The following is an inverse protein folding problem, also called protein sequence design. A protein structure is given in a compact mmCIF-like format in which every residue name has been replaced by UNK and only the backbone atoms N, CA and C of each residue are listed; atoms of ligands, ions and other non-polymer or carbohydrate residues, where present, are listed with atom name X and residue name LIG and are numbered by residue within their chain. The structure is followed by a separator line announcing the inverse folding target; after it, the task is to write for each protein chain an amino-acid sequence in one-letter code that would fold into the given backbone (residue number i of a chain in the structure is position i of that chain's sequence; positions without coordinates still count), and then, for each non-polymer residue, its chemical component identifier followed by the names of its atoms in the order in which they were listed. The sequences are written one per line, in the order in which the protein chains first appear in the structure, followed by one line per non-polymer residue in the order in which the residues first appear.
data_IF_813517005997
#
_entry.id   IF_813517005997
#
_cell.length_a   1.000
_cell.length_b   1.000
_cell.length_c   1.000
_cell.angle_alpha   90.00
_cell.angle_beta   90.00
_cell.angle_gamma   90.00
#
_symmetry.space_group_name_H-M   'P 1'
#
loop_
_entity.id
_entity.type
_entity.pdbx_description
1 polymer ?
#
# COMPACT_ATOMS: atom_id res chain seq x y z
N UNK A 1 6.80 -10.82 4.05
CA UNK A 1 6.71 -10.54 5.76
C UNK A 1 6.13 -12.23 5.90
N UNK A 2 5.61 -13.04 5.73
CA UNK A 2 5.18 -14.40 6.01
C UNK A 2 6.47 -15.38 6.55
N UNK A 3 7.36 -15.34 6.33
CA UNK A 3 8.68 -16.24 6.68
C UNK A 3 9.60 -15.52 7.94
N UNK A 4 9.74 -14.25 8.14
CA UNK A 4 9.72 -13.47 9.46
C UNK A 4 8.32 -13.73 10.39
N UNK A 5 7.65 -13.68 10.22
CA UNK A 5 6.39 -13.71 10.95
C UNK A 5 6.78 -15.78 11.41
N UNK A 6 6.57 -16.26 10.79
CA UNK A 6 7.14 -17.98 11.64
C UNK A 6 8.57 -17.77 12.21
N UNK A 7 9.51 -17.14 11.97
CA UNK A 7 10.45 -17.46 12.35
C UNK A 7 10.58 -16.39 13.90
N UNK A 8 9.88 -15.29 14.28
CA UNK A 8 9.33 -14.67 15.22
C UNK A 8 8.37 -15.03 16.40
N UNK A 9 7.65 -15.90 15.74
CA UNK A 9 6.52 -16.00 16.27
C UNK A 9 6.26 -16.00 17.29
N UNK A 10 7.40 -16.79 18.21
CA UNK A 10 7.24 -17.16 20.02
C UNK A 10 7.87 -15.68 20.62
N UNK A 11 8.39 -14.51 19.59
CA UNK A 11 8.34 -13.45 20.15
C UNK A 11 7.35 -12.84 20.35
N UNK A 12 6.21 -12.93 19.57
CA UNK A 12 5.01 -12.18 19.10
C UNK A 12 5.22 -10.80 18.45
N UNK A 13 6.26 -10.82 17.96
CA UNK A 13 6.36 -9.60 17.21
C UNK A 13 5.48 -9.62 15.63
N UNK A 14 4.89 -8.52 15.11
CA UNK A 14 3.80 -8.41 14.34
C UNK A 14 4.26 -7.92 12.73
N UNK A 15 4.23 -8.30 11.72
CA UNK A 15 5.00 -8.18 10.34
C UNK A 15 4.15 -7.93 9.50
N UNK A 16 3.91 -6.79 9.07
CA UNK A 16 3.08 -6.46 8.05
C UNK A 16 3.39 -5.84 6.80
N UNK A 17 3.12 -6.21 5.68
CA UNK A 17 3.54 -5.50 4.37
C UNK A 17 2.35 -4.20 4.03
N UNK A 18 1.80 -3.32 3.87
CA UNK A 18 0.68 -2.58 3.44
C UNK A 18 1.11 -1.30 2.18
N UNK A 19 0.89 -1.80 1.66
CA UNK A 19 0.28 -1.26 0.59
C UNK A 19 -0.49 0.35 0.68
N UNK A 20 -0.02 1.73 0.30
CA UNK A 20 -0.55 2.66 0.66
C UNK A 20 -1.02 3.06 -0.24
N UNK A 21 -1.20 2.37 -1.50
CA UNK A 21 -2.50 3.01 -2.27
C UNK A 21 -1.05 4.16 -3.28
N UNK A 22 -1.94 4.70 -4.26
CA UNK A 22 -1.49 5.96 -5.01
C UNK A 22 -1.50 7.15 -4.79
N UNK A 23 -0.11 7.56 -4.19
CA UNK A 23 -0.08 8.90 -3.52
C UNK A 23 1.09 9.45 -3.83
N UNK A 24 0.52 10.76 -3.79
CA UNK A 24 0.96 12.24 -4.78
C UNK A 24 2.61 13.05 -3.96
N UNK A 25 3.18 11.80 -3.62
CA UNK A 25 4.62 12.37 -3.29
C UNK A 25 4.74 13.22 -4.78
N UNK A 26 6.41 13.65 -4.38
CA UNK A 26 7.64 14.67 -4.99
C UNK A 26 7.98 14.00 -6.18
N UNK A 27 6.95 14.17 -7.32
CA UNK A 27 7.73 13.26 -8.38
C UNK A 27 8.94 14.27 -8.92
N UNK A 28 10.17 13.58 -9.35
CA UNK A 28 11.22 14.34 -10.06
C UNK A 28 10.73 15.08 -11.34
N UNK A 29 10.81 16.60 -11.52
CA UNK A 29 11.10 17.45 -11.75
C UNK A 29 10.38 17.57 -13.36
N UNK A 30 11.42 17.83 -14.42
CA UNK A 30 10.77 17.01 -16.19
C UNK A 30 11.28 16.40 -15.83
N UNK A 31 9.69 15.23 -16.58
CA UNK A 31 10.18 13.40 -16.32
C UNK A 31 10.55 13.94 -17.87
N UNK A 32 11.53 12.96 -18.35
CA UNK A 32 11.67 12.30 -19.79
C UNK A 32 10.33 12.03 -20.06
N UNK A 33 10.38 11.81 -21.48
CA UNK A 33 9.78 11.16 -22.68
C UNK A 33 8.91 9.43 -22.11
N UNK A 34 9.63 8.61 -21.67
CA UNK A 34 10.26 7.36 -21.33
C UNK A 34 9.25 7.56 -19.53
N UNK A 35 9.56 8.20 -19.30
CA UNK A 35 8.72 8.27 -17.81
C UNK A 35 7.40 8.88 -17.72
N UNK A 36 7.35 9.65 -18.96
CA UNK A 36 5.81 10.06 -19.07
C UNK A 36 4.86 8.95 -19.20
N UNK A 37 5.96 7.64 -20.27
CA UNK A 37 4.85 7.04 -21.11
C UNK A 37 4.62 5.89 -20.17
N UNK A 38 5.37 5.44 -18.73
CA UNK A 38 5.15 4.69 -18.23
C UNK A 38 4.36 5.29 -16.86
N UNK A 39 4.48 6.98 -16.59
CA UNK A 39 2.93 7.03 -16.15
C UNK A 39 1.50 6.86 -17.00
N UNK A 40 1.71 6.75 -17.57
CA UNK A 40 0.46 6.93 -18.59
C UNK A 40 0.03 5.66 -18.69
N UNK A 41 1.14 4.35 -18.23
CA UNK A 41 0.51 3.54 -18.26
C UNK A 41 -0.18 2.58 -17.02
N UNK A 42 0.50 2.99 -16.12
CA UNK A 42 0.29 2.90 -14.73
C UNK A 42 -1.08 3.22 -14.49
N UNK A 43 -1.54 4.86 -14.92
CA UNK A 43 -2.73 5.60 -14.78
C UNK A 43 -3.86 4.52 -15.42
N UNK A 44 -3.41 4.15 -16.63
CA UNK A 44 -4.73 3.63 -17.24
C UNK A 44 -5.06 2.34 -16.53
N UNK A 45 -3.77 1.26 -16.09
CA UNK A 45 -3.83 -0.05 -15.51
C UNK A 45 -4.72 0.47 -14.19
N UNK A 46 -4.57 1.89 -13.68
CA UNK A 46 -5.04 1.65 -12.20
C UNK A 46 -6.87 2.38 -12.12
N UNK A 47 -6.71 2.94 -13.75
CA UNK A 47 -8.23 3.37 -13.77
C UNK A 47 -9.24 1.95 -14.32
N UNK A 48 -8.37 1.15 -15.22
CA UNK A 48 -8.91 0.10 -15.50
C UNK A 48 -9.03 -1.05 -14.37
N UNK A 49 -8.51 -1.12 -13.38
CA UNK A 49 -8.85 -1.79 -11.71
C UNK A 49 -9.95 -1.35 -11.50
N UNK A 50 -10.09 0.24 -11.25
CA UNK A 50 -10.49 0.63 -10.05
C UNK A 50 -11.05 1.86 -10.92
N UNK A 51 -12.53 1.61 -11.75
CA UNK A 51 -12.87 3.36 -12.41
C UNK A 51 -12.85 3.70 -11.62
N UNK A 52 -13.52 3.93 -10.22
CA UNK A 52 -13.78 5.03 -9.83
C UNK A 52 -12.80 5.92 -8.89
N UNK A 53 -11.42 5.33 -9.45
CA UNK A 53 -10.64 5.96 -8.83
C UNK A 53 -10.41 7.39 -9.16
N UNK A 54 -10.90 8.17 -7.70
CA UNK A 54 -10.45 10.13 -7.83
C UNK A 54 -9.02 10.76 -8.33
N UNK A 55 -8.29 9.80 -8.14
CA UNK A 55 -6.83 10.79 -7.58
C UNK A 55 -6.15 9.60 -6.91
N UNK A 56 -4.72 10.31 -6.92
CA UNK A 56 -3.74 10.13 -5.28
C UNK A 56 -4.24 11.06 -4.51
N UNK A 57 -4.14 9.90 -3.45
CA UNK A 57 -4.04 10.53 -1.97
C UNK A 57 -2.88 11.44 -1.59
N UNK A 58 -3.13 12.96 -0.83
CA UNK A 58 -2.05 13.59 -0.34
C UNK A 58 -1.16 12.22 0.82
N UNK A 59 -0.09 12.78 0.85
CA UNK A 59 0.94 11.99 1.45
C UNK A 59 0.31 11.54 3.25
N UNK A 60 -0.05 12.26 3.62
CA UNK A 60 -1.03 12.39 5.12
C UNK A 60 -2.01 11.65 5.18
N UNK A 61 -2.72 11.71 4.21
CA UNK A 61 -3.98 10.74 4.44
C UNK A 61 -3.66 9.46 3.60
N UNK A 62 -2.93 8.96 3.14
CA UNK A 62 -1.71 7.58 3.03
C UNK A 62 -1.40 7.32 4.00
N UNK A 63 -0.89 7.96 4.96
CA UNK A 63 0.08 7.76 6.40
C UNK A 63 -0.72 7.31 7.35
N UNK A 64 -1.82 8.51 7.29
CA UNK A 64 -3.01 8.08 8.11
C UNK A 64 -4.13 6.65 7.88
N UNK A 65 -4.09 5.90 6.78
CA UNK A 65 -4.78 4.52 6.63
C UNK A 65 -3.81 4.03 6.68
N UNK A 66 -2.49 3.89 6.41
CA UNK A 66 -1.85 2.64 6.95
C UNK A 66 -1.26 2.63 7.97
N UNK A 67 -1.57 3.60 8.99
CA UNK A 67 -1.76 3.83 10.65
C UNK A 67 -2.51 2.96 10.99
N UNK A 68 -4.24 3.38 10.99
CA UNK A 68 -4.80 2.82 10.90
C UNK A 68 -4.70 0.67 10.84
N UNK A 69 -4.47 0.62 9.60
CA UNK A 69 -3.92 -0.84 9.21
C UNK A 69 -2.89 -1.33 10.23
N UNK A 70 -2.04 -0.90 10.77
CA UNK A 70 -1.40 -0.92 11.65
C UNK A 70 -1.97 -1.08 13.05
N UNK A 71 -2.41 0.00 14.11
CA UNK A 71 -3.65 -0.04 15.00
C UNK A 71 -4.16 -1.10 14.69
N UNK A 72 -5.07 -1.75 13.98
CA UNK A 72 -6.19 -2.51 13.82
C UNK A 72 -5.76 -3.98 13.86
N UNK A 73 -4.30 -4.46 13.29
CA UNK A 73 -3.75 -5.54 13.46
C UNK A 73 -3.32 -6.35 14.75
N UNK A 74 -3.77 -7.77 14.85
CA UNK A 74 -3.35 -8.18 16.21
C UNK A 74 -2.61 -9.53 15.43
N UNK A 75 -2.05 -10.21 16.46
CA UNK A 75 -1.55 -11.12 16.86
C UNK A 75 -2.46 -12.92 16.43
N UNK A 76 -3.12 -12.08 17.64
CA UNK A 76 -4.09 -13.32 17.74
C UNK A 76 -5.58 -13.88 16.66
N UNK A 77 -5.67 -12.66 15.80
CA UNK A 77 -6.13 -13.02 15.11
C UNK A 77 -5.39 -13.55 13.48
N UNK A 78 -3.93 -13.60 13.94
CA UNK A 78 -3.65 -14.15 12.47
C UNK A 78 -2.63 -13.18 11.43
N UNK A 79 -3.11 -11.44 11.26
CA UNK A 79 -2.24 -10.89 10.74
C UNK A 79 -0.87 -10.78 10.57
N UNK A 80 0.07 -11.21 11.22
CA UNK A 80 1.00 -11.27 11.03
C UNK A 80 1.40 -11.96 10.05
N UNK A 81 2.78 -11.44 8.74
CA UNK A 81 3.28 -12.20 8.05
C UNK A 81 2.11 -11.40 6.27
N UNK A 82 1.17 -11.00 7.13
CA UNK A 82 -0.06 -10.23 5.72
C UNK A 82 0.47 -9.04 5.03
N UNK A 83 0.52 -9.30 3.51
CA UNK A 83 -0.03 -8.53 2.87
C UNK A 83 -1.27 -7.62 2.23
N UNK A 84 -1.12 -6.20 2.65
CA UNK A 84 -2.47 -6.09 2.71
C UNK A 84 -2.25 -4.44 1.79
N UNK A 85 -3.48 -3.80 1.34
CA UNK A 85 -3.80 -2.61 1.57
C UNK A 85 -4.09 -1.36 2.14
N UNK A 86 -4.28 -0.34 2.21
CA UNK A 86 -4.52 0.32 3.07
C UNK A 86 -5.47 0.89 3.32
N UNK A 87 -6.44 -0.46 3.24
CA UNK A 87 -8.03 -0.67 3.34
C UNK A 87 -7.41 -1.97 4.38
N UNK A 88 -6.24 -2.58 4.91
CA UNK A 88 -6.43 -3.79 5.39
C UNK A 88 -6.96 -4.84 4.80
N UNK A 89 -7.08 -4.79 2.80
CA UNK A 89 -7.85 -6.36 2.33
C UNK A 89 -7.05 -6.45 1.20
N UNK A 90 -7.77 -7.14 0.37
CA UNK A 90 -6.89 -7.12 -0.84
C UNK A 90 -7.09 -5.85 -2.25
N UNK A 91 -8.13 -5.23 -1.60
CA UNK A 91 -8.50 -3.63 -2.75
C UNK A 91 -7.42 -3.00 -2.61
N UNK A 92 -6.59 -2.75 -4.14
CA UNK A 92 -5.58 -2.44 -4.16
C UNK A 92 -5.66 -0.58 -4.29
N UNK A 93 -6.82 -0.52 -4.87
CA UNK A 93 -7.10 1.23 -5.17
C UNK A 93 -8.30 1.68 -4.36
#
# INVERSE_FOLDING_TARGET
MAKLSAQHRDERILFLAVSPGVVATALPGNLSEEQQDGLRRVTQGVVAYAPNFSGPSSPEEAARRVLSVVHDAKFEVGDSGSFVSQFGNKQWV
#
